data_IF_781432752089
#
_entry.id   IF_781432752089
#
_cell.length_a   1.000
_cell.length_b   1.000
_cell.length_c   1.000
_cell.angle_alpha   90.00
_cell.angle_beta   90.00
_cell.angle_gamma   90.00
#
_symmetry.space_group_name_H-M   'P 1'
#
loop_
_entity.id
_entity.type
_entity.pdbx_description
1 polymer ?
#
# COMPACT_ATOMS: atom_id res chain seq x y z
N UNK A 1 2.14 15.92 25.82
CA UNK A 1 1.04 15.13 24.78
C UNK A 1 0.60 14.83 25.01
N UNK A 2 -0.93 14.98 24.14
CA UNK A 2 -2.12 14.74 23.77
C UNK A 2 -2.14 13.62 22.81
N UNK A 3 -2.45 11.96 23.36
CA UNK A 3 -2.79 11.11 23.00
C UNK A 3 -3.40 11.35 22.45
N UNK A 4 -3.38 10.94 20.94
CA UNK A 4 -4.61 10.81 20.07
C UNK A 4 -5.58 9.78 20.52
N UNK A 5 -6.74 10.26 20.57
CA UNK A 5 -7.74 8.91 20.67
C UNK A 5 -7.77 8.00 19.78
N UNK A 6 -7.31 6.62 20.71
CA UNK A 6 -7.31 5.48 19.64
C UNK A 6 -8.30 5.75 18.74
N UNK A 7 -9.46 5.67 19.45
CA UNK A 7 -10.91 5.80 17.89
C UNK A 7 -10.90 6.66 16.63
N UNK A 8 -10.06 7.49 17.05
CA UNK A 8 -9.40 8.69 16.14
C UNK A 8 -8.49 8.36 14.73
N UNK A 9 -7.90 7.15 15.19
CA UNK A 9 -6.37 6.87 14.39
C UNK A 9 -7.11 5.82 14.15
N UNK A 10 -8.02 4.78 14.30
CA UNK A 10 -9.18 3.92 13.49
C UNK A 10 -9.84 4.19 12.56
N UNK A 11 -10.39 5.58 12.95
CA UNK A 11 -11.46 6.22 11.79
C UNK A 11 -10.54 6.96 10.91
N UNK A 12 -9.16 7.36 11.35
CA UNK A 12 -8.53 7.72 10.10
C UNK A 12 -7.80 6.89 9.77
N UNK A 13 -7.14 5.74 9.90
CA UNK A 13 -6.78 4.51 9.20
C UNK A 13 -7.99 4.12 8.13
N UNK A 14 -9.53 3.83 8.97
CA UNK A 14 -9.96 3.03 7.81
C UNK A 14 -10.44 4.19 6.77
N UNK A 15 -10.37 5.01 6.54
CA UNK A 15 -10.92 6.19 5.45
C UNK A 15 -9.81 6.74 4.99
N UNK A 16 -8.52 6.40 5.21
CA UNK A 16 -7.06 6.83 4.22
C UNK A 16 -7.08 5.48 3.96
N UNK A 17 -7.01 4.01 4.46
CA UNK A 17 -7.06 3.29 3.38
C UNK A 17 -8.37 2.66 1.86
N UNK A 18 -9.78 3.47 2.40
CA UNK A 18 -10.75 2.96 1.51
C UNK A 18 -9.65 4.36 0.50
N UNK A 19 -9.81 5.29 0.77
CA UNK A 19 -9.59 6.11 -0.34
C UNK A 19 -8.08 5.88 -0.96
N UNK A 20 -7.18 5.06 -0.61
CA UNK A 20 -6.26 4.74 -0.75
C UNK A 20 -6.07 3.34 -1.97
N UNK A 21 -7.14 2.40 -1.55
CA UNK A 21 -7.57 1.44 -2.09
C UNK A 21 -8.04 1.08 -3.34
N UNK A 22 -8.91 2.26 -3.27
CA UNK A 22 -9.63 2.87 -4.53
C UNK A 22 -8.69 3.81 -5.25
N UNK A 23 -8.21 4.44 -5.27
CA UNK A 23 -7.00 5.40 -5.38
C UNK A 23 -5.91 4.08 -6.68
N UNK A 24 -5.33 3.33 -5.55
CA UNK A 24 -4.23 2.24 -6.30
C UNK A 24 -5.07 1.88 -7.10
N UNK A 25 -6.13 0.65 -7.24
CA UNK A 25 -6.52 0.17 -8.11
C UNK A 25 -7.20 0.25 -9.35
N UNK A 26 -7.32 1.79 -9.26
CA UNK A 26 -7.74 2.35 -10.25
C UNK A 26 -6.91 3.05 -11.38
N UNK A 27 -5.49 3.04 -10.48
CA UNK A 27 -4.49 3.64 -11.38
C UNK A 27 -3.76 2.54 -11.95
N UNK A 28 -3.43 1.40 -11.60
CA UNK A 28 -3.11 0.35 -11.83
C UNK A 28 -4.01 -0.36 -13.05
N UNK A 29 -4.90 -0.23 -13.22
CA UNK A 29 -5.84 -0.47 -14.53
C UNK A 29 -5.68 0.72 -15.08
N UNK A 30 -6.03 1.80 -15.03
CA UNK A 30 -5.96 2.91 -15.97
C UNK A 30 -4.64 4.03 -16.54
N UNK A 31 -3.90 3.66 -15.20
CA UNK A 31 -2.83 4.61 -15.27
C UNK A 31 -1.54 4.17 -14.97
N UNK A 32 -1.18 3.11 -15.11
CA UNK A 32 0.00 2.17 -14.88
C UNK A 32 1.04 2.72 -14.33
N UNK A 33 1.32 4.09 -15.84
CA UNK A 33 2.85 5.00 -15.42
C UNK A 33 3.02 5.30 -14.24
N UNK A 34 1.56 6.25 -13.77
CA UNK A 34 1.81 6.79 -12.49
C UNK A 34 1.59 6.34 -11.28
N UNK A 35 1.72 4.39 -11.10
CA UNK A 35 1.28 3.65 -10.36
C UNK A 35 2.71 3.91 -9.30
N UNK A 36 3.58 3.97 -9.68
CA UNK A 36 5.31 4.00 -8.97
C UNK A 36 5.35 5.21 -8.52
N UNK A 37 4.34 6.04 -8.21
CA UNK A 37 4.43 7.42 -7.59
C UNK A 37 3.81 7.59 -6.68
N UNK A 38 3.09 6.45 -6.09
CA UNK A 38 2.35 5.91 -5.28
C UNK A 38 3.35 5.17 -3.84
N UNK A 39 4.93 5.00 -4.56
CA UNK A 39 5.45 4.27 -3.63
C UNK A 39 6.60 5.03 -3.34
N UNK A 40 7.12 4.57 -1.88
CA UNK A 40 8.22 5.41 -1.22
C UNK A 40 9.31 5.17 -2.23
N UNK A 41 10.32 5.92 -2.37
CA UNK A 41 11.54 5.41 -2.84
C UNK A 41 12.73 4.36 -2.49
N UNK A 42 12.27 4.30 -1.15
CA UNK A 42 12.74 3.02 -0.05
C UNK A 42 11.80 1.73 -0.23
N UNK A 43 10.75 1.73 -1.23
CA UNK A 43 9.83 0.70 -1.22
C UNK A 43 10.35 -0.68 -1.93
N UNK A 44 9.96 -1.92 -1.44
CA UNK A 44 9.80 -3.11 -1.47
C UNK A 44 8.47 -3.71 -1.78
N UNK A 45 8.19 -3.80 -2.80
CA UNK A 45 7.13 -4.50 -3.18
C UNK A 45 7.32 -6.67 -3.46
N UNK A 46 6.80 -7.31 -2.38
CA UNK A 46 6.98 -8.89 -3.16
C UNK A 46 6.18 -8.77 -3.83
N UNK A 47 6.15 -9.92 -4.59
CA UNK A 47 5.03 -10.05 -5.96
C UNK A 47 5.20 -12.30 -5.81
N UNK A 48 4.20 -12.74 -5.74
CA UNK A 48 4.80 -14.21 -5.56
C UNK A 48 6.05 -14.35 -5.11
N UNK A 49 6.27 -14.05 -4.22
CA UNK A 49 7.78 -14.28 -3.59
C UNK A 49 8.83 -14.08 -4.29
N UNK A 50 8.72 -13.27 -5.16
CA UNK A 50 9.88 -12.29 -5.85
C UNK A 50 9.53 -10.71 -5.38
N UNK A 51 10.78 -10.52 -4.73
CA UNK A 51 11.27 -9.15 -4.55
C UNK A 51 11.49 -8.10 -5.30
N UNK A 52 11.00 -7.00 -4.94
CA UNK A 52 11.26 -6.00 -6.09
C UNK A 52 11.60 -4.95 -5.65
N UNK A 53 12.61 -4.61 -5.49
CA UNK A 53 13.18 -3.00 -4.54
C UNK A 53 13.62 -1.74 -5.01
N UNK A 54 13.20 -0.92 -5.07
CA UNK A 54 13.79 0.43 -5.97
C UNK A 54 12.19 1.43 -7.08
N UNK A 55 12.51 1.95 -7.52
CA UNK A 55 11.45 2.88 -8.11
C UNK A 55 11.79 2.18 -9.61
N UNK A 56 12.42 2.62 -10.54
CA UNK A 56 13.17 2.11 -11.14
C UNK A 56 12.75 0.43 -11.98
N UNK A 57 12.82 -0.60 -10.87
CA UNK A 57 12.35 -2.14 -11.10
C UNK A 57 10.70 -2.00 -10.89
N UNK A 58 10.60 -1.31 -9.53
CA UNK A 58 8.86 -0.88 -9.74
C UNK A 58 8.21 -0.71 -11.09
N UNK A 59 8.62 0.45 -11.85
CA UNK A 59 8.45 0.78 -12.97
C UNK A 59 8.78 -0.52 -14.03
N UNK A 60 9.56 -0.75 -13.96
CA UNK A 60 9.93 -2.07 -14.94
C UNK A 60 9.02 -2.93 -14.94
N UNK A 61 9.09 -3.89 -13.94
CA UNK A 61 8.11 -4.74 -13.27
C UNK A 61 6.31 -4.07 -13.87
N UNK A 62 5.96 -2.96 -13.56
CA UNK A 62 4.20 -2.78 -13.48
C UNK A 62 4.60 -2.65 -15.42
N UNK A 63 5.28 -2.14 -16.19
CA UNK A 63 5.38 -2.28 -17.92
C UNK A 63 5.01 -3.77 -17.94
N UNK A 64 5.96 -4.19 -17.44
CA UNK A 64 5.87 -6.12 -17.84
C UNK A 64 4.96 -6.37 -17.86
N UNK A 65 3.89 -6.28 -16.65
CA UNK A 65 2.57 -7.08 -16.13
C UNK A 65 1.53 -6.42 -17.55
N UNK A 66 0.87 -7.45 -17.84
CA UNK A 66 -0.39 -7.67 -18.57
C UNK A 66 -1.28 -6.57 -18.13
N UNK A 67 -2.57 -6.17 -19.14
CA UNK A 67 -3.50 -5.16 -18.69
C UNK A 67 -3.95 -6.30 -17.39
N UNK A 68 -4.58 -5.67 -16.44
CA UNK A 68 -5.64 -6.50 -15.29
C UNK A 68 -6.92 -5.34 -15.20
N UNK A 69 -8.04 -6.10 -14.64
CA UNK A 69 -8.65 -5.38 -13.94
C UNK A 69 -9.06 -6.08 -12.42
N UNK A 70 -9.33 -5.29 -11.94
CA UNK A 70 -9.25 -5.64 -9.88
C UNK A 70 -10.98 -5.01 -9.57
N UNK A 71 -11.48 -6.21 -8.95
CA UNK A 71 -12.32 -6.04 -7.65
C UNK A 71 -12.43 -6.36 -6.50
N UNK A 72 -12.14 -5.15 -5.97
CA UNK A 72 -12.33 -5.03 -4.58
C UNK A 72 -13.48 -6.30 -3.97
N UNK A 73 -13.19 -6.54 -3.12
CA UNK A 73 -14.45 -7.39 -2.41
C UNK A 73 -14.62 -6.53 -1.16
N UNK A 74 -13.16 -6.67 0.05
CA UNK A 74 -13.23 -6.39 1.39
C UNK A 74 -11.67 -6.06 1.32
N UNK A 75 -11.97 -5.17 2.15
CA UNK A 75 -10.77 -4.32 3.11
C UNK A 75 -10.73 -4.50 4.35
N UNK A 76 -8.98 -4.57 4.74
CA UNK A 76 -9.10 -4.36 6.06
C UNK A 76 -7.93 -3.34 6.19
N UNK A 77 -8.13 -2.72 7.60
CA UNK A 77 -6.83 -1.99 8.11
C UNK A 77 -6.56 -1.71 9.56
N UNK A 78 -5.84 -1.63 10.18
CA UNK A 78 -5.39 -1.31 11.51
C UNK A 78 -3.89 -0.10 11.48
N UNK A 79 -4.49 0.62 12.86
CA UNK A 79 -3.62 1.84 13.06
C UNK A 79 -2.14 1.04 13.54
N UNK A 80 -1.09 1.63 12.50
CA UNK A 80 -0.11 1.40 12.80
C UNK A 80 0.90 1.84 14.11
N UNK A 81 1.73 0.99 15.09
CA UNK A 81 1.80 1.31 16.62
C UNK A 81 2.31 2.46 16.36
N UNK A 82 3.29 3.45 17.25
CA UNK A 82 3.94 4.40 16.96
C UNK A 82 5.27 4.32 16.39
N UNK A 83 5.79 3.22 17.45
CA UNK A 83 6.74 2.42 17.49
C UNK A 83 7.92 2.34 16.25
N UNK A 84 6.35 1.59 15.32
CA UNK A 84 6.75 1.12 13.82
C UNK A 84 6.86 2.33 12.82
N UNK A 85 6.14 3.26 13.06
CA UNK A 85 6.05 4.47 11.71
C UNK A 85 7.12 5.17 11.93
N UNK A 86 8.43 4.68 12.65
CA UNK A 86 9.64 5.50 12.35
C UNK A 86 10.55 4.73 11.41
N UNK A 87 9.92 5.11 10.41
CA UNK A 87 10.98 5.48 8.68
C UNK A 87 11.96 4.53 8.48
N UNK A 88 12.34 2.98 9.16
CA UNK A 88 13.60 2.51 8.98
C UNK A 88 12.84 0.92 8.41
N UNK A 89 11.71 0.37 8.54
CA UNK A 89 11.27 -0.77 8.42
C UNK A 89 9.98 -1.07 8.24
N UNK A 90 8.82 -0.16 7.68
CA UNK A 90 7.60 -0.14 7.83
C UNK A 90 7.01 -0.81 6.19
N UNK A 91 8.00 -2.36 6.01
CA UNK A 91 6.65 -2.65 4.88
C UNK A 91 5.48 -3.59 5.57
N UNK A 92 4.66 -2.70 5.11
CA UNK A 92 3.24 -2.80 5.12
C UNK A 92 2.90 -4.54 5.28
N UNK A 93 2.71 -5.71 5.93
CA UNK A 93 2.56 -7.09 5.81
C UNK A 93 0.73 -6.79 6.56
N UNK A 94 0.43 -7.04 4.87
CA UNK A 94 -1.06 -7.89 4.55
C UNK A 94 -0.95 -8.83 5.53
N UNK A 95 -1.12 -9.11 6.28
CA UNK A 95 -0.81 -10.79 7.41
C UNK A 95 -2.67 -11.02 7.38
N UNK A 96 -2.58 -12.33 6.13
CA UNK A 96 -4.44 -12.95 6.45
C UNK A 96 -4.30 -13.96 7.06
N UNK A 97 -4.93 -13.78 8.31
CA UNK A 97 -4.97 -14.97 8.96
C UNK A 97 -6.77 -15.56 8.84
N UNK A 98 -6.21 -16.99 8.52
CA UNK A 98 -8.10 -17.96 8.25
C UNK A 98 -8.95 -18.31 9.46
#
# INVERSE_FOLDING_TARGET
MVSSDFRTDVDLACRAAEEFVNLYYETIDKRRRQLTKLYMDSATLVWNGNPVSGQNSLIEFFEMLPSSEFQVNMIDCQPVHASYTRTENCTGCCSWNS
#
